data_IF_810489413406
#
_entry.id   IF_810489413406
#
_cell.length_a   1.000
_cell.length_b   1.000
_cell.length_c   1.000
_cell.angle_alpha   90.00
_cell.angle_beta   90.00
_cell.angle_gamma   90.00
#
_symmetry.space_group_name_H-M   'P 1'
#
loop_
_entity.id
_entity.type
_entity.pdbx_description
1 polymer ?
#
# COMPACT_ATOMS: atom_id res chain seq x y z
N UNK A 1 8.06 -3.34 -3.55
CA UNK A 1 7.15 -4.73 -4.30
C UNK A 1 6.08 -4.80 -3.87
N UNK A 2 5.30 -4.82 -4.90
CA UNK A 2 3.53 -5.30 -5.01
C UNK A 2 3.20 -6.94 -4.23
N UNK A 3 2.09 -6.60 -3.59
CA UNK A 3 1.42 -7.86 -3.37
C UNK A 3 1.56 -8.70 -4.25
N UNK A 4 1.13 -10.03 -3.80
CA UNK A 4 0.55 -11.23 -4.53
C UNK A 4 -1.10 -11.24 -4.74
N UNK A 5 -1.04 -11.07 -5.98
CA UNK A 5 -2.51 -11.30 -6.46
C UNK A 5 -2.65 -12.50 -7.64
N UNK A 6 -3.64 -13.24 -8.22
CA UNK A 6 -4.62 -13.28 -7.07
C UNK A 6 -4.79 -13.97 -5.82
N UNK A 7 -5.42 -13.61 -4.98
CA UNK A 7 -5.60 -15.00 -3.70
C UNK A 7 -6.61 -15.31 -3.30
N UNK A 8 -7.19 -16.78 -2.54
CA UNK A 8 -7.86 -17.31 -2.03
C UNK A 8 -8.98 -16.41 -1.86
N UNK A 9 -10.09 -16.72 -1.57
CA UNK A 9 -11.28 -15.94 -0.52
C UNK A 9 -11.20 -16.38 1.04
N UNK A 10 -11.20 -14.31 1.42
CA UNK A 10 -10.47 -14.13 2.59
C UNK A 10 -9.15 -13.69 2.81
N UNK A 11 -8.37 -13.96 2.16
CA UNK A 11 -7.09 -13.22 2.29
C UNK A 11 -6.83 -12.11 1.36
N UNK A 12 -6.27 -11.19 2.35
CA UNK A 12 -6.40 -10.36 1.78
C UNK A 12 -4.90 -9.98 0.65
N UNK A 13 -4.99 -9.23 0.07
CA UNK A 13 -3.65 -9.46 -0.69
C UNK A 13 -2.77 -8.17 -0.97
N UNK A 14 -2.23 -8.11 0.30
CA UNK A 14 -1.20 -7.11 1.01
C UNK A 14 0.26 -6.84 0.52
N UNK A 15 0.59 -5.37 0.49
CA UNK A 15 1.48 -5.20 -0.10
C UNK A 15 2.99 -5.88 0.56
N UNK A 16 3.95 -5.65 -0.48
CA UNK A 16 5.36 -6.40 0.42
C UNK A 16 5.73 -5.62 1.69
N UNK A 17 6.60 -5.88 1.88
CA UNK A 17 7.26 -5.43 3.51
C UNK A 17 8.30 -4.40 2.04
N UNK A 18 7.99 -2.77 3.12
CA UNK A 18 9.47 -2.25 2.82
C UNK A 18 10.95 -2.33 3.39
N UNK A 19 11.84 -1.76 3.53
CA UNK A 19 13.32 -1.89 3.85
C UNK A 19 12.93 -0.78 5.37
N UNK A 20 13.83 -1.56 5.89
CA UNK A 20 14.19 -0.35 7.01
C UNK A 20 15.92 0.11 7.18
N UNK A 21 16.15 1.16 7.23
CA UNK A 21 17.29 1.63 7.04
C UNK A 21 17.38 2.42 8.93
N UNK A 22 18.13 2.44 9.23
CA UNK A 22 18.73 3.20 11.20
C UNK A 22 19.79 4.16 10.43
N UNK A 23 19.49 5.15 10.55
CA UNK A 23 19.92 6.45 10.13
C UNK A 23 20.40 7.36 11.64
N UNK A 24 21.07 7.24 12.08
CA UNK A 24 21.86 8.32 13.15
C UNK A 24 20.84 8.04 14.61
N UNK A 25 20.37 6.65 14.90
CA UNK A 25 20.01 6.16 15.86
C UNK A 25 18.21 5.89 15.76
N UNK A 26 17.98 6.70 14.55
CA UNK A 26 16.32 6.46 13.87
C UNK A 26 15.95 5.36 13.04
N UNK A 27 15.27 4.47 13.68
CA UNK A 27 14.82 3.44 12.15
C UNK A 27 13.46 3.58 11.17
N UNK A 28 13.91 4.26 10.30
CA UNK A 28 12.92 4.64 9.21
C UNK A 28 12.35 2.93 8.15
N UNK A 29 11.46 3.13 7.83
CA UNK A 29 10.79 1.91 7.27
C UNK A 29 10.41 2.53 6.01
N UNK A 30 10.54 2.12 4.85
CA UNK A 30 10.16 2.67 3.76
C UNK A 30 10.24 2.32 2.71
N UNK A 31 9.53 2.54 1.18
CA UNK A 31 9.28 1.73 0.05
C UNK A 31 9.19 0.46 0.26
N UNK A 32 7.48 0.38 1.11
CA UNK A 32 6.68 -0.63 0.85
C UNK A 32 5.39 -0.55 0.06
N UNK A 33 5.01 -2.36 -0.14
CA UNK A 33 3.74 -2.18 -1.13
C UNK A 33 2.69 -1.72 -1.47
N UNK A 34 2.23 -1.12 -2.01
CA UNK A 34 0.26 -0.66 -1.31
C UNK A 34 -0.45 -2.42 -1.42
N UNK A 35 -1.52 -2.39 -1.23
CA UNK A 35 -2.18 -3.44 -0.97
C UNK A 35 -3.31 -3.84 -2.08
N UNK A 36 -2.81 -4.52 -2.87
CA UNK A 36 -4.01 -4.50 -4.22
C UNK A 36 -5.45 -4.46 -4.20
N UNK A 37 -6.34 -4.23 -5.06
CA UNK A 37 -7.77 -4.35 -4.56
C UNK A 37 -8.14 -5.32 -5.28
N UNK A 38 -9.29 -6.35 -4.47
CA UNK A 38 -10.01 -7.30 -4.41
C UNK A 38 -11.51 -7.06 -5.21
N UNK A 39 -12.34 -8.02 -4.85
CA UNK A 39 -13.69 -8.06 -5.12
C UNK A 39 -14.50 -8.25 -3.91
N UNK A 40 -13.37 -8.86 -2.63
CA UNK A 40 -13.73 -8.65 -1.77
C UNK A 40 -13.19 -7.27 -0.56
N UNK A 41 -12.22 -7.83 0.03
CA UNK A 41 -11.45 -6.81 1.22
C UNK A 41 -10.03 -6.54 0.08
N UNK A 42 -9.72 -5.49 0.28
CA UNK A 42 -8.81 -4.99 -0.24
C UNK A 42 -7.40 -5.32 0.73
N UNK A 43 -6.24 -5.15 -0.01
CA UNK A 43 -5.29 -5.66 0.82
C UNK A 43 -4.82 -4.54 1.28
N UNK A 44 -3.97 -4.91 2.61
CA UNK A 44 -3.19 -4.26 3.38
C UNK A 44 -2.07 -3.02 2.77
N UNK A 45 -1.74 -2.18 2.81
CA UNK A 45 -0.39 -0.92 2.47
C UNK A 45 0.39 -1.63 3.66
N UNK A 46 2.07 -1.73 3.32
CA UNK A 46 2.89 -1.96 4.49
C UNK A 46 3.91 -0.84 4.01
N UNK A 47 4.59 -0.36 5.03
CA UNK A 47 5.09 0.41 5.73
C UNK A 47 5.33 1.96 4.88
N UNK A 48 4.07 2.44 5.02
CA UNK A 48 3.13 3.83 4.27
C UNK A 48 2.66 3.55 3.07
N UNK A 49 2.64 2.24 3.03
CA UNK A 49 1.94 2.08 1.27
C UNK A 49 0.38 2.42 1.44
N UNK A 50 -0.22 2.36 0.74
CA UNK A 50 -1.49 2.74 0.48
C UNK A 50 -2.88 1.31 0.71
N UNK A 51 -3.92 1.49 1.03
CA UNK A 51 -4.90 0.21 1.06
C UNK A 51 -5.36 0.21 -0.20
N UNK A 52 -5.65 -0.78 -0.27
CA UNK A 52 -6.58 -1.72 -1.71
C UNK A 52 -7.57 -1.09 -1.25
N UNK A 53 -8.52 -0.94 -2.34
CA UNK A 53 -9.49 -0.72 -2.30
C UNK A 53 -10.53 -2.06 -2.23
N UNK A 54 -11.77 -2.15 -2.04
CA UNK A 54 -12.55 -3.03 -1.51
C UNK A 54 -13.33 -3.47 -2.91
N UNK A 55 -13.82 -4.51 -3.45
CA UNK A 55 -14.92 -4.85 -4.37
C UNK A 55 -16.30 -5.12 -3.59
N UNK A 56 -17.39 -5.22 -4.20
CA UNK A 56 -18.40 -5.66 -3.47
C UNK A 56 -19.33 -6.71 -3.11
N UNK A 57 -18.17 -7.55 -3.66
CA UNK A 57 -18.41 -8.64 -2.91
C UNK A 57 -18.30 -9.22 -1.78
N UNK A 58 -18.72 -10.14 -0.59
CA UNK A 58 -18.80 -10.25 0.59
C UNK A 58 -19.05 -9.02 1.65
N UNK A 59 -20.17 -8.52 1.37
CA UNK A 59 -21.07 -7.52 2.13
C UNK A 59 -20.36 -5.75 2.35
N UNK A 60 -18.84 -5.80 1.24
CA UNK A 60 -17.99 -5.21 1.41
C UNK A 60 -18.86 -3.77 0.31
N UNK A 61 -18.73 -2.29 0.22
CA UNK A 61 -19.23 -1.10 -0.21
C UNK A 61 -17.46 -1.22 -0.89
N UNK A 62 -18.18 -1.17 -2.49
CA UNK A 62 -17.19 -0.96 -3.70
C UNK A 62 -15.85 0.46 -3.07
N UNK A 63 -14.88 0.68 -2.77
CA UNK A 63 -13.85 1.44 -2.89
C UNK A 63 -12.54 1.77 -3.51
N UNK A 64 -12.25 2.96 -3.58
CA UNK A 64 -10.92 2.90 -4.43
C UNK A 64 -9.68 2.63 -3.76
N UNK A 65 -8.47 2.38 -4.02
CA UNK A 65 -7.31 2.36 -3.61
C UNK A 65 -7.00 3.93 -2.74
N UNK A 66 -6.50 3.70 -1.45
CA UNK A 66 -5.66 5.15 -0.60
C UNK A 66 -4.49 5.47 -1.33
N UNK A 67 -3.68 6.65 -1.26
CA UNK A 67 -2.79 7.02 -1.24
C UNK A 67 -1.68 6.49 -0.39
N UNK A 68 -0.53 6.13 -0.91
CA UNK A 68 0.77 6.18 0.26
C UNK A 68 0.56 7.68 1.11
N UNK A 69 1.82 7.14 2.40
CA UNK A 69 1.82 8.16 3.09
C UNK A 69 2.95 9.26 1.89
N UNK A 70 3.01 10.10 2.62
CA UNK A 70 4.12 11.30 1.96
C UNK A 70 5.64 10.96 2.65
N UNK A 71 6.65 11.30 2.34
CA UNK A 71 8.07 10.75 2.27
C UNK A 71 8.55 9.44 2.75
N UNK A 72 7.62 8.43 2.47
CA UNK A 72 8.02 6.93 2.43
C UNK A 72 8.46 6.53 1.05
N UNK A 73 7.97 6.96 -0.10
CA UNK A 73 8.44 6.57 -1.24
C UNK A 73 7.82 4.79 -1.62
N UNK A 74 6.20 4.87 -1.01
CA UNK A 74 5.34 3.61 -1.00
C UNK A 74 4.49 3.94 -2.21
N UNK A 75 4.10 3.02 -2.44
CA UNK A 75 3.23 2.34 -3.81
C UNK A 75 2.24 2.48 -2.89
N UNK A 76 0.86 3.03 -3.88
CA UNK A 76 -0.26 3.80 -3.81
C UNK A 76 -1.42 2.14 -3.56
N UNK A 77 -2.54 1.88 -3.35
CA UNK A 77 -3.31 0.87 -3.12
C UNK A 77 -4.01 0.60 -4.75
N UNK A 78 -4.32 -0.15 -5.03
CA UNK A 78 -5.12 -0.46 -6.12
C UNK A 78 -6.79 -0.38 -6.10
N UNK A 79 -7.50 0.10 -6.72
CA UNK A 79 -8.62 0.30 -6.90
C UNK A 79 -9.65 -1.26 -6.31
N UNK A 80 -10.87 -1.18 -5.83
CA UNK A 80 -11.42 -2.58 -6.09
C UNK A 80 -12.07 -3.01 -6.99
N UNK A 81 -12.30 -4.16 -6.95
CA UNK A 81 -12.88 -4.85 -8.35
C UNK A 81 -14.68 -4.79 -8.28
N UNK A 82 -15.14 -5.17 -9.41
CA UNK A 82 -16.19 -4.90 -10.15
C UNK A 82 -17.19 -3.76 -9.97
N UNK A 83 -16.62 -2.80 -10.16
CA UNK A 83 -16.94 -1.45 -10.67
C UNK A 83 -15.58 -0.52 -11.23
N UNK A 84 -15.95 -0.18 -12.60
CA UNK A 84 -15.20 0.59 -13.04
C UNK A 84 -14.51 2.06 -13.18
N UNK A 85 -15.73 2.34 -12.10
CA UNK A 85 -15.51 3.75 -11.35
C UNK A 85 -14.21 3.88 -10.62
N UNK A 86 -13.53 2.86 -10.03
CA UNK A 86 -12.79 2.93 -8.79
C UNK A 86 -11.35 3.30 -9.15
N UNK A 87 -10.42 4.05 -8.40
CA UNK A 87 -8.74 4.36 -9.11
C UNK A 87 -8.03 3.56 -7.80
N UNK A 88 -6.85 3.52 -8.35
CA UNK A 88 -5.43 3.11 -7.28
C UNK A 88 -5.61 4.85 -6.62
N UNK A 89 -5.00 4.42 -5.34
CA UNK A 89 -4.37 5.28 -5.03
C UNK A 89 -2.69 5.76 -5.52
N UNK A 90 -2.44 7.22 -5.50
CA UNK A 90 -1.27 8.00 -5.88
C UNK A 90 -0.23 7.17 -4.91
N UNK A 91 1.30 7.01 -5.42
CA UNK A 91 2.42 6.88 -4.79
C UNK A 91 2.89 7.67 -3.92
N UNK A 92 3.82 7.45 -2.26
CA UNK A 92 4.18 8.25 -1.71
C UNK A 92 5.25 8.83 -2.38
N UNK A 93 5.88 10.30 -2.41
CA UNK A 93 6.79 11.24 -2.61
C UNK A 93 7.71 10.54 -1.23
N UNK A 94 9.24 10.51 -1.91
CA UNK A 94 10.38 10.10 -1.34
C UNK A 94 11.04 10.60 -0.48
N UNK A 95 12.16 10.41 0.65
CA UNK A 95 12.71 11.18 1.55
C UNK A 95 14.22 10.87 1.30
N UNK A 96 14.57 12.40 1.54
CA UNK A 96 16.43 12.46 1.59
C UNK A 96 16.99 12.26 2.75
N UNK A 97 17.46 10.86 3.80
CA UNK A 97 17.88 11.43 4.83
C UNK A 97 19.53 11.92 5.09
N UNK A 98 20.23 12.79 5.39
CA UNK A 98 21.40 13.11 5.50
C UNK A 98 21.45 13.27 7.21
N UNK A 99 22.91 12.26 7.05
CA UNK A 99 23.43 12.28 9.11
C UNK A 99 25.00 12.21 8.46
N UNK A 100 25.57 13.21 9.76
CA UNK A 100 27.03 13.81 9.43
C UNK A 100 27.36 14.17 10.69
N UNK A 101 28.36 14.18 10.74
CA UNK A 101 29.19 14.27 12.14
C UNK A 101 29.43 15.81 12.17
N UNK A 102 28.55 16.32 13.20
CA UNK A 102 28.85 18.07 13.58
C UNK A 102 29.93 18.62 13.91
#
# INVERSE_FOLDING_TARGET
MGGTAPTPSGVRPSGGAGATYTVAGTAYTLAGGGGAGSDGLGGLGQAGGGLGGNGNNAGQSASSGTDATANTGSGGGGGGGNNGSLYGGAGGSGIVIIAYLA
#
